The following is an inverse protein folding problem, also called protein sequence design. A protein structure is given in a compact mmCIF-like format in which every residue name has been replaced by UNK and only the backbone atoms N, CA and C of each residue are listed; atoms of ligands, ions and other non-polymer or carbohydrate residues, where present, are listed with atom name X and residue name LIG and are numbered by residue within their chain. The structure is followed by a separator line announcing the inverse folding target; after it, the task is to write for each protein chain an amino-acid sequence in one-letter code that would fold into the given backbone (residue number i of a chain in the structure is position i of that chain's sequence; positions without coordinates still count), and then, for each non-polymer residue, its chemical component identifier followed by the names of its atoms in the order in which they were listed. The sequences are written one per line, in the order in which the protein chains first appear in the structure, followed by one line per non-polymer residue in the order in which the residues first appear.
data_IF_509716454684
#
_entry.id   IF_509716454684
#
_cell.length_a   1.000
_cell.length_b   1.000
_cell.length_c   1.000
_cell.angle_alpha   90.00
_cell.angle_beta   90.00
_cell.angle_gamma   90.00
#
_symmetry.space_group_name_H-M   'P 1'
#
loop_
_entity.id
_entity.type
_entity.pdbx_description
1 polymer ?
#
# COMPACT_ATOMS: atom_id res chain seq x y z
N UNK A 1 -0.71 1.66 41.39
CA UNK A 1 -1.84 2.27 40.25
C UNK A 1 -1.35 2.89 39.09
N UNK A 2 -1.23 2.90 37.74
CA UNK A 2 -0.47 3.48 36.98
C UNK A 2 -1.83 4.54 36.42
N UNK A 3 -1.72 5.41 36.29
CA UNK A 3 -2.34 6.84 35.53
C UNK A 3 -2.23 6.79 34.14
N UNK A 4 -2.67 5.93 33.79
CA UNK A 4 -2.74 5.79 32.41
C UNK A 4 -3.98 6.56 31.66
N UNK A 5 -3.77 7.97 31.50
CA UNK A 5 -4.71 8.55 31.28
C UNK A 5 -5.31 8.50 29.68
N UNK A 6 -5.84 7.87 29.69
CA UNK A 6 -6.99 7.16 28.32
C UNK A 6 -7.29 8.73 27.23
N UNK A 7 -7.30 9.81 27.82
CA UNK A 7 -7.45 10.68 27.06
C UNK A 7 -6.28 10.98 26.37
N UNK A 8 -4.77 10.83 26.96
CA UNK A 8 -3.56 11.42 26.47
C UNK A 8 -3.15 10.33 25.89
N UNK A 9 -3.47 8.92 25.97
CA UNK A 9 -3.42 8.14 24.62
C UNK A 9 -3.97 8.27 23.52
N UNK A 10 -5.10 8.76 23.82
CA UNK A 10 -5.95 9.00 22.67
C UNK A 10 -5.26 9.79 21.89
N UNK A 11 -5.15 11.08 22.40
CA UNK A 11 -4.47 11.98 21.49
C UNK A 11 -2.77 11.79 21.13
N UNK A 12 -2.33 11.11 21.48
CA UNK A 12 -1.14 10.66 21.19
C UNK A 12 -1.04 9.47 19.81
N UNK A 13 -2.61 8.74 19.80
CA UNK A 13 -3.02 7.89 18.72
C UNK A 13 -3.36 8.86 17.72
N UNK A 14 -4.05 9.53 17.79
CA UNK A 14 -4.56 10.61 16.65
C UNK A 14 -3.89 11.42 16.13
N UNK A 15 -2.34 11.96 16.75
CA UNK A 15 -1.26 12.77 16.46
C UNK A 15 -0.30 11.81 15.47
N UNK A 16 0.13 10.35 15.82
CA UNK A 16 0.86 9.45 15.29
C UNK A 16 0.11 9.03 13.92
N UNK A 17 -1.57 9.19 13.88
CA UNK A 17 -1.73 8.95 13.06
C UNK A 17 -2.42 9.49 11.67
N UNK A 18 -2.19 10.77 12.14
CA UNK A 18 -2.21 11.98 11.14
C UNK A 18 -0.88 12.33 11.03
N UNK A 19 0.43 12.56 11.57
CA UNK A 19 1.85 12.26 10.69
C UNK A 19 1.88 11.05 10.03
N UNK A 20 1.52 10.20 9.88
CA UNK A 20 1.37 8.56 9.20
C UNK A 20 0.76 8.92 7.99
N UNK A 21 0.06 9.58 8.08
CA UNK A 21 -1.08 10.06 6.71
C UNK A 21 -0.26 10.96 6.00
N UNK A 22 0.06 12.03 6.81
CA UNK A 22 1.04 13.61 5.98
C UNK A 22 2.00 12.68 5.64
N UNK A 23 2.65 12.08 5.94
CA UNK A 23 4.10 11.53 5.82
C UNK A 23 3.79 11.03 4.22
N UNK A 24 3.12 9.67 4.34
CA UNK A 24 2.93 8.99 3.12
C UNK A 24 2.01 9.68 1.92
N UNK A 25 1.43 11.31 2.11
CA UNK A 25 0.74 12.09 1.12
C UNK A 25 1.80 12.78 1.06
N UNK A 26 2.64 13.25 1.66
CA UNK A 26 3.70 14.00 0.97
C UNK A 26 4.98 13.38 0.33
N UNK A 27 5.15 11.56 0.04
CA UNK A 27 5.68 10.88 0.03
C UNK A 27 5.32 10.71 -1.47
N UNK A 28 3.85 10.39 -1.55
CA UNK A 28 3.35 10.53 -3.00
C UNK A 28 3.37 11.92 -3.73
N UNK A 29 3.27 12.85 -3.60
CA UNK A 29 2.98 14.55 -3.77
C UNK A 29 4.69 14.69 -4.57
N UNK A 30 5.58 14.56 -3.28
CA UNK A 30 7.35 14.47 -3.67
C UNK A 30 7.74 13.48 -5.06
N UNK A 31 7.53 12.16 -4.89
CA UNK A 31 7.39 11.21 -6.21
C UNK A 31 6.89 11.91 -7.10
N UNK A 32 5.70 12.15 -7.02
CA UNK A 32 5.03 12.69 -8.63
C UNK A 32 5.93 14.06 -8.66
N UNK A 33 6.51 14.69 -8.07
CA UNK A 33 6.51 15.88 -7.87
C UNK A 33 7.86 15.86 -8.80
N UNK A 34 9.06 14.95 -8.53
CA UNK A 34 10.41 14.59 -8.74
C UNK A 34 10.14 13.78 -10.60
N UNK A 35 8.89 13.21 -10.27
CA UNK A 35 8.86 12.54 -12.04
C UNK A 35 8.24 13.21 -12.64
N UNK A 36 7.06 14.28 -12.73
CA UNK A 36 6.29 14.85 -13.61
C UNK A 36 6.82 15.61 -14.26
N UNK A 37 7.54 15.74 -15.81
CA UNK A 37 7.86 16.25 -16.71
C UNK A 37 9.31 15.91 -16.07
N UNK A 38 10.32 15.46 -15.83
CA UNK A 38 11.14 15.06 -15.25
C UNK A 38 11.86 14.37 -16.15
N UNK A 39 12.66 14.34 -16.85
CA UNK A 39 13.96 13.42 -17.28
C UNK A 39 13.95 12.29 -17.11
N UNK A 40 13.49 11.95 -16.31
CA UNK A 40 13.45 10.55 -15.86
C UNK A 40 12.26 9.48 -15.22
N UNK A 41 11.33 10.35 -16.14
CA UNK A 41 10.54 9.47 -16.57
C UNK A 41 10.22 9.25 -18.13
N UNK A 42 11.29 9.26 -19.07
CA UNK A 42 11.68 9.65 -20.27
C UNK A 42 11.58 7.72 -20.91
N UNK A 43 10.94 7.75 -21.85
CA UNK A 43 10.99 5.74 -22.35
C UNK A 43 12.76 5.91 -22.59
N UNK A 44 13.54 6.92 -22.79
CA UNK A 44 14.89 6.53 -23.38
C UNK A 44 15.94 6.40 -22.32
N UNK A 45 15.86 6.94 -21.28
CA UNK A 45 15.95 6.50 -19.75
C UNK A 45 16.17 5.00 -19.02
N UNK A 46 14.54 5.28 -19.25
CA UNK A 46 14.24 3.91 -18.38
C UNK A 46 14.72 2.42 -19.99
N UNK A 47 15.28 2.85 -20.63
CA UNK A 47 15.64 1.77 -22.13
C UNK A 47 17.48 1.82 -21.17
N UNK A 48 17.53 2.42 -20.53
CA UNK A 48 19.20 2.96 -20.49
C UNK A 48 20.25 1.49 -19.20
N UNK A 49 21.11 0.99 -20.02
CA UNK A 49 21.80 -0.07 -19.78
C UNK A 49 22.45 0.33 -17.98
N UNK A 50 22.53 1.62 -17.93
CA UNK A 50 23.27 3.07 -16.71
C UNK A 50 22.48 2.79 -15.92
N UNK A 51 22.77 2.51 -14.55
CA UNK A 51 22.46 2.69 -13.41
C UNK A 51 21.62 3.55 -12.83
N UNK A 52 20.36 3.90 -12.94
CA UNK A 52 19.52 4.56 -12.47
C UNK A 52 18.87 4.50 -11.72
N UNK A 53 19.14 5.63 -10.27
CA UNK A 53 18.75 5.82 -8.50
C UNK A 53 17.01 5.24 -8.77
N UNK A 54 16.40 6.41 -10.03
CA UNK A 54 15.07 6.06 -9.86
C UNK A 54 13.86 5.05 -10.17
N UNK A 55 14.61 4.03 -11.15
CA UNK A 55 14.04 2.75 -11.63
C UNK A 55 14.69 1.86 -10.63
N UNK A 56 16.24 1.83 -10.62
CA UNK A 56 16.67 0.50 -9.95
C UNK A 56 16.38 0.51 -8.79
N UNK A 57 16.36 1.80 -8.06
CA UNK A 57 15.50 1.74 -6.49
C UNK A 57 14.06 1.99 -6.34
N UNK A 58 13.63 2.45 -6.67
CA UNK A 58 12.17 2.49 -6.49
C UNK A 58 10.93 1.74 -7.71
N UNK A 59 11.36 0.97 -8.59
CA UNK A 59 10.70 0.44 -9.27
C UNK A 59 11.37 -1.12 -9.42
N UNK A 60 9.67 -1.67 -9.68
CA UNK A 60 10.54 -3.22 -10.09
C UNK A 60 10.49 -3.76 -11.54
N UNK A 61 11.36 -3.88 -12.00
CA UNK A 61 11.66 -4.06 -13.30
C UNK A 61 11.07 -5.59 -13.71
N UNK A 62 10.64 -5.75 -14.75
CA UNK A 62 10.09 -7.24 -15.30
C UNK A 62 11.21 -8.18 -15.09
N UNK A 63 12.36 -7.71 -15.29
CA UNK A 63 13.80 -8.46 -15.30
C UNK A 63 14.41 -8.94 -14.06
N UNK A 64 13.92 -8.54 -13.08
CA UNK A 64 14.68 -8.61 -11.41
C UNK A 64 13.98 -9.76 -11.11
N UNK A 65 15.33 -10.65 -10.60
CA UNK A 65 14.87 -11.55 -9.76
C UNK A 65 14.20 -11.46 -8.40
N UNK A 66 14.79 -10.26 -7.64
CA UNK A 66 14.24 -10.27 -6.63
C UNK A 66 12.83 -9.08 -6.87
N UNK A 67 11.70 -9.37 -5.74
CA UNK A 67 10.80 -7.99 -5.42
C UNK A 67 11.45 -6.85 -4.95
N UNK A 68 11.34 -5.33 -5.47
CA UNK A 68 11.66 -3.99 -4.73
C UNK A 68 10.97 -3.97 -3.70
N UNK A 69 10.78 -3.53 -2.15
CA UNK A 69 9.86 -3.44 -1.57
C UNK A 69 9.96 -1.83 -1.38
N UNK A 70 10.45 -0.64 -2.02
CA UNK A 70 10.78 0.17 -2.22
C UNK A 70 9.73 0.84 -2.96
N UNK A 71 9.32 -0.12 -4.14
CA UNK A 71 8.25 0.35 -4.96
C UNK A 71 7.13 1.02 -4.60
N UNK A 72 6.97 0.64 -3.44
CA UNK A 72 5.60 1.47 -2.62
C UNK A 72 5.30 2.56 -2.36
N UNK A 73 6.82 3.49 -2.33
CA UNK A 73 6.43 4.75 -2.31
C UNK A 73 6.81 5.48 -3.48
N UNK A 74 6.80 4.81 -4.59
CA UNK A 74 6.74 5.82 -6.07
C UNK A 74 5.32 5.17 -6.57
N UNK A 75 4.65 6.45 -7.29
CA UNK A 75 3.66 6.95 -8.02
C UNK A 75 4.32 7.43 -9.34
N UNK A 76 3.24 6.77 -10.48
CA UNK A 76 3.73 7.52 -11.55
C UNK A 76 2.48 7.98 -12.28
N UNK A 77 1.20 7.68 -11.84
CA UNK A 77 0.31 8.83 -12.61
C UNK A 77 -0.33 9.66 -11.34
N UNK A 78 -0.61 10.85 -12.41
CA UNK A 78 -1.02 11.97 -11.26
C UNK A 78 -2.07 12.22 -10.14
N UNK A 79 -3.05 11.34 -11.31
CA UNK A 79 -4.60 11.08 -10.65
C UNK A 79 -4.35 9.74 -9.59
N UNK A 80 -3.35 9.01 -9.79
CA UNK A 80 -3.15 7.90 -8.40
C UNK A 80 -2.76 8.43 -7.59
N UNK A 81 -1.78 9.61 -7.46
CA UNK A 81 -0.98 10.76 -6.48
C UNK A 81 -2.41 11.36 -5.78
N UNK A 82 -3.45 11.74 -6.52
CA UNK A 82 -4.67 12.58 -5.96
C UNK A 82 -5.25 10.95 -4.73
N UNK A 83 -5.54 9.98 -5.65
CA UNK A 83 -6.60 8.84 -4.91
C UNK A 83 -5.68 8.35 -3.72
N UNK A 84 -4.58 8.58 -3.94
CA UNK A 84 -3.59 7.93 -2.97
C UNK A 84 -3.29 8.77 -1.86
N UNK A 85 -3.36 10.20 -1.94
CA UNK A 85 -3.50 11.40 -0.88
C UNK A 85 -4.95 11.56 -0.45
N UNK A 86 -6.09 10.72 -1.02
CA UNK A 86 -6.98 10.63 -0.51
C UNK A 86 -7.68 9.35 0.65
N UNK A 87 -6.99 8.17 -0.08
CA UNK A 87 -6.72 7.34 0.34
C UNK A 87 -5.65 7.40 2.15
N UNK A 88 -4.76 8.28 1.90
CA UNK A 88 -4.07 8.36 2.81
C UNK A 88 -4.86 8.94 4.86
N UNK A 89 -5.45 10.29 4.42
CA UNK A 89 -6.67 10.36 4.78
C UNK A 89 -8.05 9.62 5.31
N UNK A 90 -8.55 8.77 4.46
CA UNK A 90 -9.59 8.32 4.46
C UNK A 90 -9.78 6.85 5.08
N UNK A 91 -8.44 6.14 4.46
CA UNK A 91 -8.50 4.91 5.25
C UNK A 91 -6.68 4.95 5.87
N UNK A 92 -5.67 5.15 6.02
CA UNK A 92 -4.34 5.14 6.49
C UNK A 92 -4.86 5.75 7.94
N UNK A 93 -5.16 6.90 7.60
CA UNK A 93 -5.84 7.54 8.92
C UNK A 93 -6.07 6.98 10.11
N UNK A 94 -7.54 6.09 9.89
CA UNK A 94 -8.26 5.61 10.24
C UNK A 94 -7.95 4.17 11.19
N UNK A 95 -7.11 3.76 10.22
CA UNK A 95 -6.69 2.62 10.24
C UNK A 95 -5.50 2.38 11.41
N UNK A 96 -4.32 3.35 11.37
CA UNK A 96 -3.63 3.51 11.98
C UNK A 96 -3.91 4.26 13.46
N UNK A 97 -5.08 4.77 13.67
CA UNK A 97 -5.40 5.38 14.93
C UNK A 97 -5.47 3.74 15.70
N UNK A 98 -6.37 3.10 15.12
CA UNK A 98 -6.88 1.65 15.44
C UNK A 98 -5.85 1.14 16.39
N UNK A 99 -4.80 0.54 15.47
CA UNK A 99 -3.97 -0.01 15.06
C UNK A 99 -2.42 0.25 15.72
N UNK A 100 -2.19 1.39 15.53
CA UNK A 100 -0.59 2.30 15.55
C UNK A 100 -0.35 2.30 14.27
N UNK A 101 0.89 3.00 14.54
CA UNK A 101 1.38 3.34 13.19
C UNK A 101 2.53 2.09 13.07
N UNK A 102 2.69 1.42 13.72
CA UNK A 102 4.24 0.44 13.43
C UNK A 102 3.33 -0.30 12.63
N UNK A 103 1.93 -1.02 12.82
CA UNK A 103 1.09 -1.99 12.34
C UNK A 103 0.99 -1.54 10.94
N UNK A 104 0.44 -0.11 10.86
CA UNK A 104 -0.03 0.16 9.22
C UNK A 104 1.62 0.13 8.51
N UNK A 105 2.34 0.82 8.75
CA UNK A 105 3.97 0.50 7.92
C UNK A 105 3.88 -0.55 7.68
N UNK A 106 4.04 -1.64 8.68
CA UNK A 106 3.95 -2.98 8.56
C UNK A 106 3.78 -3.57 6.99
N UNK A 107 2.18 -3.42 7.38
CA UNK A 107 1.12 -3.82 6.38
C UNK A 107 1.81 -3.26 5.24
N UNK A 108 2.35 -1.92 5.22
CA UNK A 108 2.30 -0.91 3.95
C UNK A 108 3.33 -1.80 3.08
N UNK A 109 4.42 -1.41 3.85
CA UNK A 109 5.79 -1.99 3.10
C UNK A 109 5.60 -3.43 2.48
N UNK A 110 5.03 -4.24 3.52
CA UNK A 110 4.95 -5.49 3.33
C UNK A 110 3.61 -5.62 2.23
N UNK A 111 2.55 -5.04 2.33
CA UNK A 111 1.73 -5.52 0.95
C UNK A 111 2.42 -4.76 -0.36
N UNK A 112 3.02 -3.63 -0.78
CA UNK A 112 3.58 -3.04 -1.62
C UNK A 112 5.38 -4.61 -1.79
N UNK A 113 5.62 -4.56 -1.02
CA UNK A 113 6.73 -6.06 -1.51
C UNK A 113 5.94 -7.29 -1.90
N UNK A 114 4.96 -7.86 -1.46
CA UNK A 114 3.98 -8.62 -1.90
C UNK A 114 3.56 -8.08 -3.46
N UNK A 115 3.09 -6.95 -3.14
CA UNK A 115 2.93 -7.11 -4.79
C UNK A 115 3.24 -6.84 -6.06
N UNK A 116 4.72 -6.69 -5.53
CA UNK A 116 6.04 -6.43 -6.53
C UNK A 116 6.71 -7.81 -6.83
N UNK A 117 6.13 -8.94 -5.85
CA UNK A 117 6.43 -10.55 -6.03
C UNK A 117 5.38 -11.12 -7.02
N UNK A 118 3.85 -10.39 -6.65
CA UNK A 118 2.59 -10.73 -7.58
C UNK A 118 3.34 -10.55 -9.22
N UNK A 119 3.17 -8.68 -9.20
CA UNK A 119 4.25 -8.34 -10.72
C UNK A 119 5.01 -9.49 -11.24
N UNK A 120 6.24 -9.19 -10.92
CA UNK A 120 7.43 -10.41 -10.82
C UNK A 120 6.83 -11.99 -11.30
N UNK A 121 5.82 -12.69 -10.59
CA UNK A 121 5.53 -13.78 -10.43
C UNK A 121 4.70 -13.90 -12.24
N UNK A 122 3.52 -12.97 -12.09
CA UNK A 122 2.64 -12.99 -13.47
C UNK A 122 3.85 -12.72 -14.65
N UNK A 123 4.77 -12.29 -14.58
CA UNK A 123 5.72 -12.08 -16.14
C UNK A 123 6.54 -13.44 -16.17
N UNK A 124 6.88 -13.61 -14.96
CA UNK A 124 7.72 -14.94 -15.27
C UNK A 124 6.60 -16.31 -15.87
N UNK A 125 5.33 -15.99 -15.21
CA UNK A 125 3.99 -17.06 -15.65
C UNK A 125 3.56 -16.90 -17.38
N UNK A 126 3.54 -15.64 -17.57
CA UNK A 126 2.91 -15.03 -18.59
C UNK A 126 3.93 -13.96 -19.35
N UNK A 127 4.82 -14.34 -20.59
CA UNK A 127 5.73 -13.24 -21.30
C UNK A 127 5.32 -12.35 -22.12
N UNK A 128 4.23 -12.74 -22.33
CA UNK A 128 3.29 -11.75 -23.36
C UNK A 128 2.74 -10.61 -22.22
N UNK A 129 2.86 -10.75 -21.31
CA UNK A 129 2.61 -9.36 -20.19
C UNK A 129 2.92 -8.36 -20.32
N UNK A 130 4.30 -8.34 -20.56
CA UNK A 130 5.16 -7.35 -20.74
C UNK A 130 5.40 -7.17 -22.41
N UNK A 131 5.67 -5.73 -22.78
CA UNK A 131 5.76 -5.72 -24.05
C UNK A 131 7.46 -5.09 -24.44
N UNK A 132 8.42 -5.37 -22.94
CA UNK A 132 9.91 -4.89 -23.64
C UNK A 132 10.60 -5.06 -21.75
N UNK A 133 11.84 -5.62 -21.86
CA UNK A 133 12.23 -6.00 -20.57
C UNK A 133 12.72 -4.89 -19.83
N UNK A 134 12.51 -4.02 -20.43
CA UNK A 134 12.76 -2.65 -19.53
C UNK A 134 11.19 -2.01 -18.80
N UNK A 135 10.52 -3.25 -19.18
CA UNK A 135 8.76 -3.07 -18.69
C UNK A 135 9.36 -2.47 -16.71
N UNK A 136 8.36 -1.62 -16.71
CA UNK A 136 8.62 -1.48 -15.14
C UNK A 136 7.19 -1.29 -14.45
N UNK A 137 6.71 -2.01 -13.02
CA UNK A 137 6.01 -1.56 -11.68
C UNK A 137 6.28 -0.96 -10.91
N UNK A 138 5.66 0.14 -10.57
CA UNK A 138 5.43 0.38 -9.09
C UNK A 138 4.07 -0.46 -8.52
N UNK A 139 4.28 -0.39 -7.17
CA UNK A 139 3.44 -0.76 -6.25
C UNK A 139 2.69 0.05 -5.51
N UNK A 140 2.86 0.76 -5.17
CA UNK A 140 2.56 2.21 -4.44
C UNK A 140 0.54 1.68 -4.46
N UNK A 141 0.06 1.40 -5.48
CA UNK A 141 -1.48 0.82 -5.42
C UNK A 141 -1.86 -0.31 -4.55
N UNK A 142 -0.65 -1.22 -4.86
CA UNK A 142 -0.72 -2.53 -4.05
C UNK A 142 -0.58 -2.04 -2.56
N UNK A 143 0.39 -1.08 -1.83
CA UNK A 143 0.26 -1.25 -0.62
C UNK A 143 -0.70 -0.47 -0.18
N UNK A 144 -1.49 0.55 -0.28
CA UNK A 144 -2.64 1.46 -0.21
C UNK A 144 -3.90 0.22 -0.42
N UNK A 145 -3.91 -0.61 -1.36
CA UNK A 145 -5.12 -1.52 -1.63
C UNK A 145 -4.47 -2.55 -0.09
N UNK A 146 -3.60 -3.19 0.37
CA UNK A 146 -2.99 -3.59 1.53
C UNK A 146 -3.80 -3.41 2.82
N UNK A 147 -3.99 -1.50 3.14
CA UNK A 147 -4.40 -0.97 4.08
C UNK A 147 -5.64 -0.67 3.96
N UNK A 148 -5.96 -0.93 2.83
CA UNK A 148 -7.19 -0.86 2.37
C UNK A 148 -8.26 -2.07 2.37
N UNK A 149 -7.59 -3.39 2.54
CA UNK A 149 -8.23 -4.73 2.57
C UNK A 149 -8.24 -4.70 4.06
N UNK A 150 -6.90 -4.25 4.94
CA UNK A 150 -6.94 -4.25 6.74
C UNK A 150 -8.36 -3.46 7.31
N UNK A 151 -9.14 -2.22 6.31
CA UNK A 151 -10.05 -1.11 7.34
C UNK A 151 -11.15 -1.99 6.56
N UNK A 152 -11.54 -2.84 6.09
CA UNK A 152 -12.53 -3.57 5.77
C UNK A 152 -12.87 -4.42 6.72
N UNK A 153 -11.77 -5.41 7.67
CA UNK A 153 -12.04 -5.99 8.53
C UNK A 153 -12.01 -5.05 10.45
N UNK A 154 -12.08 -3.76 10.12
CA UNK A 154 -12.01 -2.69 11.24
C UNK A 154 -13.13 -1.43 10.93
N UNK A 155 -14.37 -1.94 11.34
CA UNK A 155 -15.50 -1.80 11.65
C UNK A 155 -15.69 -0.40 12.08
N UNK A 156 -14.76 -0.51 12.93
CA UNK A 156 -14.69 1.01 14.09
C UNK A 156 -13.67 1.72 13.54
N UNK A 157 -13.08 1.48 12.46
CA UNK A 157 -12.18 2.32 11.69
C UNK A 157 -12.69 3.86 10.84
N UNK A 158 -13.16 4.92 11.75
CA UNK A 158 -14.21 6.04 10.99
C UNK A 158 -13.17 6.97 10.67
N UNK A 159 -13.52 7.88 9.37
CA UNK A 159 -12.78 9.04 8.98
C UNK A 159 -12.66 10.08 9.67
N UNK A 160 -11.77 10.66 9.87
CA UNK A 160 -11.87 11.85 10.85
C UNK A 160 -12.94 13.11 11.02
N UNK A 161 -13.02 13.21 9.90
CA UNK A 161 -13.37 13.91 8.96
C UNK A 161 -15.02 14.23 8.60
N UNK A 162 -15.41 13.45 9.30
CA UNK A 162 -17.39 12.68 9.03
C UNK A 162 -17.71 12.16 10.24
N UNK A 163 -19.38 12.55 10.25
CA UNK A 163 -20.32 12.15 11.07
C UNK A 163 -20.19 10.78 11.54
N UNK A 164 -19.58 9.64 11.39
CA UNK A 164 -18.58 8.37 11.92
C UNK A 164 -19.25 7.46 10.93
N UNK A 165 -19.13 7.88 9.71
CA UNK A 165 -18.65 6.77 8.22
C UNK A 165 -17.49 6.26 8.47
N UNK A 166 -17.73 5.06 8.26
CA UNK A 166 -16.54 3.84 8.19
C UNK A 166 -15.70 3.89 7.33
N UNK A 167 -14.27 3.99 7.52
CA UNK A 167 -13.55 3.78 6.90
C UNK A 167 -13.78 3.00 5.24
N UNK A 168 -14.30 1.64 5.53
CA UNK A 168 -14.56 0.96 4.73
C UNK A 168 -15.42 1.12 3.31
N UNK A 169 -15.82 2.21 3.21
CA UNK A 169 -16.79 3.10 2.21
C UNK A 169 -15.68 3.73 1.22
N UNK A 170 -14.54 4.11 1.93
CA UNK A 170 -14.01 4.69 0.88
C UNK A 170 -12.84 3.87 0.28
N UNK A 171 -12.52 2.25 0.84
CA UNK A 171 -11.64 1.20 0.84
C UNK A 171 -12.40 0.05 -0.32
N UNK A 172 -13.32 0.29 -0.12
CA UNK A 172 -13.59 -0.76 -1.36
C UNK A 172 -13.93 0.39 -2.97
N UNK A 173 -14.45 1.52 -2.99
CA UNK A 173 -13.86 2.27 -4.34
C UNK A 173 -12.39 2.22 -4.44
N UNK A 174 -11.57 2.19 -3.59
CA UNK A 174 -10.16 2.02 -3.80
C UNK A 174 -9.67 0.72 -4.27
N UNK A 175 -10.35 -0.39 -3.75
CA UNK A 175 -9.77 -1.69 -3.96
C UNK A 175 -10.81 -1.74 -5.66
N UNK A 176 -11.83 -1.48 -5.92
CA UNK A 176 -12.44 -1.50 -7.27
C UNK A 176 -11.60 -0.91 -8.26
N UNK A 177 -11.42 0.23 -8.02
CA UNK A 177 -10.30 1.07 -9.03
C UNK A 177 -8.62 0.35 -9.10
N UNK A 178 -8.49 -0.32 -8.36
CA UNK A 178 -6.82 -1.16 -8.42
C UNK A 178 -7.34 -2.61 -9.32
N UNK A 179 -8.46 -3.16 -9.01
CA UNK A 179 -9.01 -3.72 -9.82
C UNK A 179 -9.51 -3.89 -11.38
N UNK A 180 -9.85 -2.65 -11.57
CA UNK A 180 -10.18 -2.00 -13.18
C UNK A 180 -8.97 -1.68 -13.50
N UNK A 181 -7.74 -1.26 -12.76
CA UNK A 181 -6.78 -0.79 -13.27
C UNK A 181 -5.71 -1.92 -13.74
N UNK A 182 -5.98 -3.17 -13.29
CA UNK A 182 -5.21 -4.18 -13.12
C UNK A 182 -5.34 -5.01 -13.96
N UNK A 183 -7.14 -5.25 -14.76
CA UNK A 183 -7.16 -6.57 -15.22
C UNK A 183 -8.22 -5.26 -16.53
N UNK A 184 -9.34 -4.22 -16.45
CA UNK A 184 -10.13 -3.40 -17.33
C UNK A 184 -9.04 -2.82 -18.02
N UNK A 185 -8.50 -1.58 -17.57
CA UNK A 185 -8.07 -0.69 -17.84
C UNK A 185 -6.84 -0.67 -19.13
N UNK A 186 -5.97 -2.06 -19.03
CA UNK A 186 -4.87 -2.35 -20.33
C UNK A 186 -5.77 -2.92 -20.92
N UNK A 187 -7.15 -3.55 -21.65
CA UNK A 187 -7.88 -4.33 -22.41
C UNK A 187 -8.27 -3.58 -23.04
N UNK A 188 -8.67 -2.03 -22.41
CA UNK A 188 -10.03 -1.37 -23.08
C UNK A 188 -9.55 0.73 -23.12
N UNK A 189 -8.46 0.47 -22.46
CA UNK A 189 -8.15 1.73 -22.56
C UNK A 189 -6.88 2.51 -23.29
N UNK A 190 -5.88 1.60 -22.95
CA UNK A 190 -4.56 1.57 -23.32
C UNK A 190 -3.96 0.98 -24.98
N UNK A 191 -3.78 2.38 -25.70
CA UNK A 191 -3.21 1.53 -26.89
C UNK A 191 -1.70 0.56 -26.60
N UNK A 192 -1.35 -0.27 -26.57
CA UNK A 192 0.03 -1.04 -26.18
C UNK A 192 0.66 0.29 -27.68
N UNK A 193 1.99 0.72 -27.38
CA UNK A 193 2.80 0.43 -28.95
C UNK A 193 3.99 -0.16 -28.39
N UNK A 194 4.31 -1.38 -29.40
CA UNK A 194 5.57 -1.97 -29.50
C UNK A 194 6.59 -0.94 -28.78
N UNK A 195 7.20 0.53 -29.12
CA UNK A 195 7.77 1.05 -29.03
C UNK A 195 8.12 1.70 -27.26
N UNK A 196 6.73 1.84 -26.64
CA UNK A 196 6.88 2.35 -25.44
C UNK A 196 7.05 1.56 -23.88
N UNK A 197 8.29 1.82 -23.33
CA UNK A 197 8.25 1.25 -21.85
C UNK A 197 7.47 1.65 -21.37
N UNK A 198 6.43 0.60 -20.66
CA UNK A 198 5.61 0.64 -20.18
C UNK A 198 5.88 0.73 -18.38
N UNK A 199 5.11 1.90 -17.84
CA UNK A 199 5.65 1.97 -16.47
C UNK A 199 4.29 1.77 -15.16
N UNK A 200 3.57 1.12 -15.14
CA UNK A 200 2.64 1.02 -14.48
C UNK A 200 2.26 0.49 -12.57
N UNK A 201 1.09 0.54 -12.34
CA UNK A 201 0.60 0.04 -10.96
C UNK A 201 0.26 -1.20 -11.26
N UNK A 202 1.15 -2.20 -10.96
CA UNK A 202 0.82 -3.55 -10.74
C UNK A 202 0.81 -4.58 -9.67
N UNK A 203 0.37 -5.17 -9.74
CA UNK A 203 0.21 -6.79 -8.61
C UNK A 203 -0.45 -6.57 -7.77
N UNK A 204 -1.59 -5.36 -7.41
CA UNK A 204 -1.48 -5.01 -5.93
C UNK A 204 -2.69 -6.27 -5.39
N UNK A 205 -3.06 -7.57 -5.90
CA UNK A 205 -3.44 -8.44 -5.66
C UNK A 205 -2.21 -8.93 -4.37
N UNK A 206 -0.94 -9.06 -4.56
CA UNK A 206 -0.42 -9.88 -3.83
C UNK A 206 -0.16 -9.18 -2.19
N UNK A 207 -0.47 -7.63 -2.33
CA UNK A 207 -0.61 -6.97 -1.68
C UNK A 207 -1.72 -7.04 -0.45
N UNK A 208 -3.06 -7.57 -1.18
CA UNK A 208 -4.24 -7.75 -0.94
C UNK A 208 -3.91 -8.94 0.15
N UNK A 209 -3.55 -10.45 -0.82
CA UNK A 209 -3.27 -11.35 0.01
C UNK A 209 -2.46 -11.69 1.09
N UNK A 210 -1.55 -10.60 0.87
CA UNK A 210 -0.33 -10.34 2.10
C UNK A 210 -1.18 -9.66 3.43
N UNK A 211 -2.22 -8.77 3.10
CA UNK A 211 -2.93 -8.22 4.28
C UNK A 211 -4.04 -9.06 4.64
N UNK A 212 -4.50 -10.32 4.35
CA UNK A 212 -5.48 -10.79 4.50
C UNK A 212 -5.09 -12.04 5.92
N UNK A 213 -3.06 -12.40 5.05
CA UNK A 213 -2.61 -13.48 6.20
C UNK A 213 -2.14 -12.83 7.34
N UNK A 214 -1.51 -11.22 7.06
CA UNK A 214 -1.18 -10.37 8.52
C UNK A 214 -2.50 -10.42 9.37
N UNK A 215 -3.47 -10.21 8.57
CA UNK A 215 -4.70 -10.15 9.44
C UNK A 215 -5.34 -11.08 10.08
N UNK A 216 -5.05 -12.26 9.68
CA UNK A 216 -5.36 -13.77 10.08
C UNK A 216 -4.59 -13.99 11.46
N UNK A 217 -3.50 -13.76 11.35
CA UNK A 217 -2.33 -13.59 12.43
C UNK A 217 -2.51 -12.60 13.51
N UNK A 218 -2.94 -11.31 13.37
CA UNK A 218 -3.12 -10.46 14.10
C UNK A 218 -4.41 -10.59 14.67
N UNK A 219 -5.61 -11.22 14.51
CA UNK A 219 -6.74 -11.57 15.07
C UNK A 219 -6.36 -12.81 15.69
N UNK A 220 -5.51 -13.50 15.32
CA UNK A 220 -4.94 -14.73 16.81
C UNK A 220 -4.74 -14.55 17.55
N UNK A 221 -3.31 -13.41 17.47
CA UNK A 221 -2.67 -13.27 18.46
C UNK A 221 -3.79 -12.40 19.62
N UNK A 222 -4.87 -11.79 19.11
CA UNK A 222 -5.27 -11.15 20.41
C UNK A 222 -6.17 -11.43 20.57
N UNK A 223 -6.66 -12.76 19.56
CA UNK A 223 -7.73 -13.67 20.96
C UNK A 223 -6.56 -14.68 22.08
N UNK A 224 -5.72 -15.18 21.29
CA UNK A 224 -4.48 -15.95 22.63
C UNK A 224 -3.70 -14.77 23.29
N UNK A 225 -3.56 -13.59 23.28
CA UNK A 225 -3.53 -12.67 24.29
C UNK A 225 -4.58 -12.50 25.46
N UNK A 226 -5.35 -12.72 24.85
CA UNK A 226 -7.09 -12.49 25.68
C UNK A 226 -6.94 -13.56 26.18
N UNK A 227 -6.82 -14.62 25.88
CA UNK A 227 -6.82 -15.98 26.48
C UNK A 227 -6.08 -16.70 27.73
N UNK A 228 -4.11 -15.68 27.68
CA UNK A 228 -3.27 -16.03 28.09
C UNK A 228 -3.54 -14.89 29.36
N UNK A 229 -4.71 -13.36 29.33
CA UNK A 229 -4.89 -13.01 30.62
C UNK A 229 -5.98 -13.26 31.27
N UNK A 230 -7.05 -14.35 30.95
CA UNK A 230 -7.96 -15.16 31.35
C UNK A 230 -7.08 -15.97 32.49
N UNK A 231 -6.44 -16.94 31.78
CA UNK A 231 -5.55 -18.00 32.35
C UNK A 231 -4.57 -17.27 34.22
N UNK A 232 -4.07 -16.02 33.62
CA UNK A 232 -3.20 -15.49 34.68
C UNK A 232 -4.13 -14.65 35.68
N UNK A 233 -5.29 -14.27 35.46
CA UNK A 233 -6.12 -13.90 36.24
C UNK A 233 -6.64 -15.05 36.73
N UNK A 234 -7.03 -16.40 36.48
CA UNK A 234 -7.34 -17.34 37.11
C UNK A 234 -6.42 -17.96 38.05
N UNK A 235 -5.05 -17.89 37.97
CA UNK A 235 -4.17 -18.45 38.86
C UNK A 235 -3.84 -17.07 39.74
N UNK A 236 -4.17 -15.78 39.36
CA UNK A 236 -3.78 -14.93 40.75
C UNK A 236 -5.17 -14.83 41.68
N UNK A 237 -6.22 -15.57 41.25
CA UNK A 237 -7.56 -15.93 42.65
C UNK A 237 -7.22 -16.55 43.25
N UNK A 238 -6.36 -17.75 43.53
CA UNK A 238 -5.62 -18.41 44.57
C UNK A 238 -4.56 -17.98 45.19
#
# INVERSE_FOLDING_TARGET
MSFYNAQVARHYADVMASLTAMVLASDQLCFLLYHHNSYANSPALLRSKKPMVMRDFFLTRSNSFFPNPLSCVYVTSPLDTVVNCVAAFTIVKPVTFLLGWRHTIAVYIGAGFFSSFAYLFSVQMNKNKTVSEYDCACTSNGAFAGVATLSLFMKNAIVPFSKGLASYYFAIPYLLKCTYDEYIGPKFVEHRSKDTIELRNWGFVGGVFFTLVYSTLLLRSRTDFRMARKFYQNINHK
#
